data_IF_619984818884
#
_entry.id   IF_619984818884
#
_cell.length_a   1.000
_cell.length_b   1.000
_cell.length_c   1.000
_cell.angle_alpha   90.00
_cell.angle_beta   90.00
_cell.angle_gamma   90.00
#
_symmetry.space_group_name_H-M   'P 1'
#
loop_
_entity.id
_entity.type
_entity.pdbx_description
1 polymer ?
#
# COMPACT_ATOMS: atom_id res chain seq x y z
N UNK A 1 -2.74 7.90 13.39
CA UNK A 1 -2.61 8.19 12.38
C UNK A 1 -1.73 7.48 11.56
N UNK A 2 -1.07 6.88 11.37
CA UNK A 2 -0.44 5.33 11.36
C UNK A 2 -1.65 4.34 10.80
N UNK A 3 -2.12 3.99 11.80
CA UNK A 3 -3.08 3.15 11.94
C UNK A 3 -4.15 3.08 11.08
N UNK A 4 -4.56 4.52 10.94
CA UNK A 4 -5.67 4.89 10.31
C UNK A 4 -5.11 4.66 8.52
N UNK A 5 -4.32 5.74 8.39
CA UNK A 5 -3.56 5.65 6.97
C UNK A 5 -3.23 3.73 6.56
N UNK A 6 -3.04 2.87 7.36
CA UNK A 6 -2.77 1.36 7.38
C UNK A 6 -3.90 0.84 7.03
N UNK A 7 -5.29 0.73 7.47
CA UNK A 7 -6.51 0.31 7.24
C UNK A 7 -6.74 0.93 5.79
N UNK A 8 -6.57 2.08 5.26
CA UNK A 8 -7.21 2.94 3.87
C UNK A 8 -6.16 2.12 2.96
N UNK A 9 -4.61 1.89 3.21
CA UNK A 9 -4.09 1.40 1.97
C UNK A 9 -4.68 -0.28 2.13
N UNK A 10 -4.70 -0.90 2.89
CA UNK A 10 -4.97 -1.97 3.06
C UNK A 10 -6.95 -2.22 2.45
N UNK A 11 -7.56 -1.60 2.82
CA UNK A 11 -9.06 -1.48 2.33
C UNK A 11 -8.46 -0.95 0.56
N UNK A 12 -7.89 0.02 0.27
CA UNK A 12 -8.08 0.02 -1.21
C UNK A 12 -7.00 -1.20 -1.55
N UNK A 13 -5.66 -1.97 -1.44
CA UNK A 13 -5.05 -2.70 -1.97
C UNK A 13 -6.55 -4.00 -2.03
N UNK A 14 -7.04 -4.33 -0.78
CA UNK A 14 -7.79 -5.31 -1.18
C UNK A 14 -8.97 -4.81 -2.51
N UNK A 15 -9.59 -3.98 -2.53
CA UNK A 15 -10.43 -3.64 -3.66
C UNK A 15 -9.44 -3.51 -5.00
N UNK A 16 -8.57 -2.83 -5.01
CA UNK A 16 -8.44 -3.40 -6.55
C UNK A 16 -7.51 -4.66 -6.89
N UNK A 17 -7.35 -5.54 -5.93
CA UNK A 17 -6.85 -6.98 -5.72
C UNK A 17 -8.03 -8.10 -6.13
N UNK A 18 -9.56 -7.18 -5.92
CA UNK A 18 -10.92 -8.07 -5.78
C UNK A 18 -10.87 -8.85 -4.76
N UNK A 19 -10.17 -8.96 -3.81
CA UNK A 19 -10.03 -9.88 -2.78
C UNK A 19 -10.28 -8.67 -1.34
N UNK A 20 -10.92 -9.93 -0.35
CA UNK A 20 -11.82 -9.80 1.12
C UNK A 20 -10.50 -8.90 1.54
N UNK A 21 -10.48 -8.23 2.54
CA UNK A 21 -9.84 -7.15 3.22
C UNK A 21 -9.26 -8.25 4.49
N UNK A 22 -9.50 -9.35 4.98
CA UNK A 22 -8.85 -10.30 5.61
C UNK A 22 -8.03 -11.26 5.18
N UNK A 23 -7.66 -11.02 4.02
CA UNK A 23 -6.32 -11.79 3.14
C UNK A 23 -5.52 -10.64 2.95
N UNK A 24 -5.10 -9.21 3.54
CA UNK A 24 -4.28 -8.15 3.38
C UNK A 24 -3.51 -8.54 4.70
N UNK A 25 -2.49 -9.25 4.71
CA UNK A 25 -1.92 -9.34 6.14
C UNK A 25 -0.50 -7.92 5.63
N UNK A 26 -0.76 -6.52 6.41
CA UNK A 26 -0.16 -5.26 6.36
C UNK A 26 1.23 -5.24 6.73
N UNK A 27 2.11 -6.73 6.95
CA UNK A 27 2.92 -7.17 7.87
C UNK A 27 3.91 -7.77 6.34
N UNK A 28 3.15 -8.23 5.13
CA UNK A 28 3.65 -8.50 4.10
C UNK A 28 3.65 -7.58 3.01
N UNK A 29 4.71 -7.41 2.02
CA UNK A 29 4.71 -6.62 0.99
C UNK A 29 4.12 -6.78 0.12
N UNK A 30 3.38 -5.23 -0.37
CA UNK A 30 2.37 -5.38 -1.76
C UNK A 30 2.40 -6.40 -3.01
N UNK A 31 3.65 -6.72 -3.32
CA UNK A 31 4.13 -7.75 -4.10
C UNK A 31 3.37 -9.12 -3.60
N UNK A 32 3.49 -9.14 -2.05
CA UNK A 32 3.35 -10.84 -1.80
C UNK A 32 1.78 -10.99 -1.86
N UNK A 33 0.98 -9.71 -2.03
CA UNK A 33 -0.18 -10.01 -2.03
C UNK A 33 -0.80 -9.71 -3.83
N UNK A 34 0.26 -9.72 -4.43
CA UNK A 34 -0.33 -10.20 -6.16
C UNK A 34 0.02 -8.34 -6.58
N UNK A 35 0.49 -7.03 -5.58
CA UNK A 35 0.55 -5.99 -6.49
C UNK A 35 1.95 -6.30 -7.32
N UNK A 36 1.51 -6.06 -8.73
CA UNK A 36 2.42 -5.71 -9.78
C UNK A 36 2.67 -4.45 -10.78
N UNK A 37 3.10 -4.23 -11.60
CA UNK A 37 3.49 -3.24 -11.87
C UNK A 37 2.03 -2.20 -12.56
N UNK A 38 1.18 -3.00 -13.14
CA UNK A 38 -0.01 -1.86 -13.44
C UNK A 38 -1.16 -2.15 -12.18
N UNK A 39 -0.95 -2.70 -11.42
CA UNK A 39 -1.69 -2.67 -10.02
C UNK A 39 -1.18 -1.41 -9.03
N UNK A 40 0.05 -1.53 -9.22
CA UNK A 40 0.86 -0.22 -8.47
C UNK A 40 0.36 0.88 -8.84
N UNK A 41 0.41 1.07 -10.15
CA UNK A 41 -0.17 2.26 -10.94
C UNK A 41 -1.37 2.97 -10.46
N UNK A 42 -1.91 1.88 -10.62
CA UNK A 42 -3.47 1.69 -10.22
C UNK A 42 -3.46 2.58 -8.55
N UNK A 43 -3.61 1.59 -7.74
CA UNK A 43 -3.02 2.08 -6.27
C UNK A 43 -2.10 3.21 -5.90
N UNK A 44 -1.29 4.03 -6.64
CA UNK A 44 -0.61 4.98 -6.58
C UNK A 44 -1.62 6.45 -6.92
N UNK A 45 -2.44 6.16 -8.27
CA UNK A 45 -3.27 6.60 -8.63
C UNK A 45 -4.57 7.16 -7.46
N UNK A 46 -4.94 5.85 -6.99
CA UNK A 46 -7.06 6.00 -5.86
C UNK A 46 -5.73 6.58 -4.44
N UNK A 47 -4.73 6.20 -4.29
CA UNK A 47 -4.29 6.97 -2.93
C UNK A 47 -3.42 8.14 -2.50
N UNK A 48 -3.86 8.65 -4.18
CA UNK A 48 -3.50 10.34 -4.49
C UNK A 48 -1.99 11.00 -3.87
N UNK A 49 -0.97 10.47 -3.48
CA UNK A 49 -0.28 10.61 -2.71
C UNK A 49 0.47 10.72 -3.41
N UNK A 50 2.21 11.38 -3.36
CA UNK A 50 2.98 10.86 -4.27
C UNK A 50 4.30 9.53 -3.52
N UNK A 51 3.25 8.61 -3.60
CA UNK A 51 3.98 7.43 -3.44
C UNK A 51 4.81 7.07 -4.88
N UNK A 52 5.54 6.27 -4.51
CA UNK A 52 6.61 6.17 -5.62
C UNK A 52 6.39 4.11 -6.52
N UNK A 53 5.99 4.32 -7.30
CA UNK A 53 5.71 2.83 -7.79
C UNK A 53 6.51 1.99 -7.07
N UNK A 54 8.19 2.38 -7.28
CA UNK A 54 8.95 1.28 -7.28
C UNK A 54 9.02 1.19 -5.52
N UNK A 55 8.30 1.93 -4.35
CA UNK A 55 8.00 1.76 -3.13
C UNK A 55 7.04 0.48 -2.76
N UNK A 56 6.02 0.31 -3.62
CA UNK A 56 4.88 -0.60 -3.84
C UNK A 56 5.08 -2.23 -4.53
N UNK A 57 6.20 -1.67 -5.64
CA UNK A 57 6.59 -2.94 -6.18
C UNK A 57 8.35 -3.66 -5.58
N UNK A 58 8.05 -3.22 -4.06
CA UNK A 58 9.29 -3.84 -3.19
C UNK A 58 8.74 -4.36 -2.34
N UNK A 59 9.53 -5.59 -2.74
CA UNK A 59 9.04 -7.20 -2.24
C UNK A 59 10.01 -7.04 -0.53
N UNK A 60 10.51 -6.37 -0.41
CA UNK A 60 11.19 -5.96 0.79
C UNK A 60 10.59 -5.50 1.85
N UNK A 61 9.83 -4.96 1.84
CA UNK A 61 8.86 -3.48 2.13
C UNK A 61 7.21 -3.96 2.62
N UNK A 62 7.59 -4.06 4.23
CA UNK A 62 5.65 -4.30 4.27
C UNK A 62 4.90 -3.22 3.81
N UNK A 63 3.61 -3.13 4.02
CA UNK A 63 2.28 -2.30 3.68
C UNK A 63 2.66 -1.32 5.08
N UNK A 64 2.35 -1.74 6.38
CA UNK A 64 2.74 -1.11 7.31
C UNK A 64 4.08 -0.04 7.26
N UNK A 65 5.19 -0.49 6.54
CA UNK A 65 6.49 0.54 6.28
C UNK A 65 6.33 1.67 5.80
N UNK A 66 5.63 0.66 4.49
CA UNK A 66 5.16 1.77 3.38
C UNK A 66 4.42 3.12 4.06
N UNK A 67 3.57 2.65 5.09
CA UNK A 67 2.54 3.64 5.39
C UNK A 67 3.23 4.70 6.40
N UNK A 68 4.00 4.03 7.49
CA UNK A 68 4.92 5.33 7.79
C UNK A 68 5.67 5.97 7.07
N UNK A 69 6.29 5.98 5.82
CA UNK A 69 6.94 6.51 4.91
C UNK A 69 6.00 7.67 4.45
N UNK A 70 4.84 7.09 3.85
CA UNK A 70 3.74 7.97 3.48
C UNK A 70 3.16 9.22 4.77
N UNK A 71 3.25 8.40 6.20
CA UNK A 71 2.80 9.36 6.44
C UNK A 71 3.79 10.46 7.53
N UNK A 72 5.17 9.76 7.33
CA UNK A 72 6.30 10.90 7.90
C UNK A 72 6.07 12.09 6.30
N UNK A 73 6.61 11.34 5.12
CA UNK A 73 6.57 12.39 4.10
C UNK A 73 5.42 13.34 3.55
N UNK A 74 3.94 13.12 5.05
CA UNK A 74 2.72 14.63 4.66
C UNK A 74 3.31 15.22 5.66
N UNK A 75 3.56 15.12 6.72
CA UNK A 75 3.90 15.91 7.85
C UNK A 75 5.39 16.60 8.05
N UNK A 76 6.05 16.58 6.88
CA UNK A 76 7.27 16.98 6.65
C UNK A 76 7.37 17.92 6.02
#
# INVERSE_FOLDING_TARGET
MIDFVSSGIVTVVADILFTEITNIDPVRSATYHGVDSLIAVELRNALGARINTAQLLDSKMSIAALTGRIVNAAIA
#
